data_IF_128350175162
#
_entry.id   IF_128350175162
#
_cell.length_a   1.000
_cell.length_b   1.000
_cell.length_c   1.000
_cell.angle_alpha   90.00
_cell.angle_beta   90.00
_cell.angle_gamma   90.00
#
_symmetry.space_group_name_H-M   'P 1'
#
loop_
_entity.id
_entity.type
_entity.pdbx_description
1 polymer ?
#
# COMPACT_ATOMS: atom_id res chain seq x y z
N UNK A 1 -11.66 -21.48 23.02
CA UNK A 1 -10.79 -21.93 23.67
C UNK A 1 -9.93 -21.84 24.71
N UNK A 2 -9.76 -21.87 26.36
CA UNK A 2 -10.24 -21.65 27.42
C UNK A 2 -8.87 -21.49 27.81
N UNK A 3 -8.13 -20.40 27.83
CA UNK A 3 -6.57 -20.17 28.29
C UNK A 3 -6.32 -20.41 29.93
N UNK A 4 -7.25 -21.38 30.01
CA UNK A 4 -7.16 -21.64 32.01
C UNK A 4 -6.04 -22.54 31.97
N UNK A 5 -5.55 -23.26 30.68
CA UNK A 5 -4.29 -24.45 30.70
C UNK A 5 -3.16 -23.87 30.69
N UNK A 6 -2.48 -22.76 31.03
CA UNK A 6 -1.17 -22.07 30.08
C UNK A 6 0.02 -23.05 31.56
N UNK A 7 0.14 -24.08 31.34
CA UNK A 7 1.74 -24.76 32.06
C UNK A 7 2.50 -23.43 32.14
N UNK A 8 2.73 -22.01 31.40
CA UNK A 8 3.57 -21.22 31.31
C UNK A 8 3.82 -20.15 32.39
N UNK A 9 4.62 -19.43 32.86
CA UNK A 9 4.20 -18.26 33.29
C UNK A 9 3.75 -17.23 33.08
N UNK A 10 3.15 -16.16 33.78
CA UNK A 10 2.40 -15.28 33.36
C UNK A 10 2.97 -14.18 32.39
N UNK A 11 4.24 -14.04 32.51
CA UNK A 11 5.18 -13.35 31.44
C UNK A 11 5.09 -14.15 30.29
N UNK A 12 5.32 -15.33 29.75
CA UNK A 12 5.51 -16.26 28.57
C UNK A 12 3.83 -16.29 28.13
N UNK A 13 2.86 -16.75 28.66
CA UNK A 13 1.76 -16.45 28.34
C UNK A 13 1.16 -14.94 27.84
N UNK A 14 1.34 -14.04 28.53
CA UNK A 14 1.43 -12.09 28.15
C UNK A 14 2.09 -12.21 26.42
N UNK A 15 3.41 -12.34 26.36
CA UNK A 15 4.12 -12.67 25.37
C UNK A 15 3.60 -13.07 24.36
N UNK A 16 3.18 -14.86 24.62
CA UNK A 16 2.04 -15.58 23.39
C UNK A 16 1.08 -14.13 23.08
N UNK A 17 0.59 -14.06 23.76
CA UNK A 17 -1.07 -13.65 23.74
C UNK A 17 -0.91 -12.13 22.62
N UNK A 18 0.38 -11.34 22.87
CA UNK A 18 0.69 -10.14 22.26
C UNK A 18 1.12 -10.04 20.77
N UNK A 19 1.50 -11.62 20.34
CA UNK A 19 2.63 -11.90 19.30
C UNK A 19 1.42 -12.74 18.62
N UNK A 20 0.11 -13.35 19.14
CA UNK A 20 -1.32 -13.95 18.33
C UNK A 20 -2.14 -12.69 17.68
N UNK A 21 -2.14 -11.22 18.48
CA UNK A 21 -2.13 -10.18 18.06
C UNK A 21 -1.80 -9.76 17.08
N UNK A 22 -1.16 -10.06 16.22
CA UNK A 22 -0.50 -9.31 15.25
C UNK A 22 -0.80 -10.54 14.22
N UNK A 23 -1.22 -10.06 12.75
CA UNK A 23 -2.32 -10.55 11.53
C UNK A 23 -1.60 -11.51 10.88
N UNK A 24 -1.43 -12.47 10.73
CA UNK A 24 -0.89 -13.83 10.51
C UNK A 24 -0.49 -14.81 11.27
N UNK A 25 -0.19 -14.10 12.78
CA UNK A 25 0.15 -14.95 13.52
C UNK A 25 -0.71 -15.72 14.44
N UNK A 26 -0.96 -17.29 14.36
CA UNK A 26 -1.71 -18.31 15.10
C UNK A 26 -1.27 -18.13 16.59
N UNK A 27 -1.60 -18.84 17.49
CA UNK A 27 -1.49 -19.31 18.75
C UNK A 27 -0.34 -20.33 18.57
N UNK A 28 -0.24 -21.16 17.73
CA UNK A 28 0.76 -21.95 17.75
C UNK A 28 2.42 -21.12 17.50
N UNK A 29 2.20 -20.40 16.06
CA UNK A 29 3.49 -19.78 15.74
C UNK A 29 4.10 -18.81 16.57
N UNK A 30 2.86 -18.08 18.00
CA UNK A 30 3.52 -17.27 18.55
C UNK A 30 3.88 -17.53 19.85
N UNK A 31 4.11 -19.11 20.37
CA UNK A 31 4.17 -19.80 21.28
C UNK A 31 5.92 -20.41 20.46
N UNK A 32 5.80 -20.23 18.97
CA UNK A 32 7.25 -20.28 18.84
C UNK A 32 8.22 -19.53 18.94
N UNK A 33 7.75 -18.21 18.77
CA UNK A 33 8.36 -16.97 18.38
C UNK A 33 8.77 -16.47 19.95
N UNK A 34 7.24 -16.93 20.94
CA UNK A 34 8.10 -16.59 22.06
C UNK A 34 8.92 -17.21 22.76
N UNK A 35 9.38 -18.33 22.64
CA UNK A 35 10.42 -19.14 22.96
C UNK A 35 11.47 -18.69 22.28
N UNK A 36 11.66 -18.28 21.05
CA UNK A 36 12.69 -17.79 20.59
C UNK A 36 13.15 -16.72 21.17
N UNK A 37 12.55 -15.72 20.99
CA UNK A 37 12.81 -14.43 21.77
C UNK A 37 13.37 -14.85 23.54
N UNK A 38 12.46 -15.72 24.20
CA UNK A 38 13.77 -16.21 25.19
C UNK A 38 14.67 -16.91 25.71
N UNK A 39 14.96 -17.71 24.25
CA UNK A 39 16.37 -17.87 23.95
C UNK A 39 17.34 -17.39 23.49
N UNK A 40 16.83 -15.81 23.38
CA UNK A 40 18.07 -14.82 22.78
C UNK A 40 18.55 -14.22 23.49
N UNK A 41 19.49 -13.32 23.24
CA UNK A 41 20.83 -12.65 24.24
C UNK A 41 19.31 -11.82 23.98
N UNK A 42 19.51 -10.92 25.73
CA UNK A 42 19.15 -9.90 26.07
C UNK A 42 19.28 -8.66 25.20
N UNK A 43 20.31 -7.91 24.96
CA UNK A 43 20.78 -7.34 24.03
C UNK A 43 19.93 -6.98 22.92
N UNK A 44 19.62 -7.95 22.17
CA UNK A 44 18.84 -8.57 21.34
C UNK A 44 17.30 -8.31 21.26
N UNK A 45 17.27 -8.87 22.04
CA UNK A 45 15.30 -8.43 22.40
C UNK A 45 15.34 -6.88 22.84
N UNK A 46 16.16 -6.40 23.89
CA UNK A 46 16.29 -5.17 23.50
C UNK A 46 16.09 -4.06 22.49
N UNK A 47 16.70 -4.55 21.50
CA UNK A 47 17.30 -3.52 19.91
C UNK A 47 15.84 -3.94 19.18
N UNK A 48 15.54 -5.35 19.48
CA UNK A 48 13.82 -5.60 18.81
C UNK A 48 12.71 -4.89 18.99
N UNK A 49 12.73 -4.67 20.42
CA UNK A 49 11.52 -4.17 21.32
C UNK A 49 11.76 -2.62 20.90
N UNK A 50 13.01 -1.97 21.09
CA UNK A 50 13.63 -0.31 20.74
C UNK A 50 13.31 -0.17 19.45
N UNK A 51 13.67 -1.40 18.29
CA UNK A 51 13.22 -0.93 17.14
C UNK A 51 12.33 -0.85 16.66
N UNK A 52 10.87 -1.43 16.80
CA UNK A 52 9.31 -1.66 17.11
C UNK A 52 8.96 0.09 17.93
N UNK A 53 9.29 0.21 18.88
CA UNK A 53 9.15 1.72 19.53
C UNK A 53 9.41 2.63 18.62
N UNK A 54 10.76 2.75 18.39
CA UNK A 54 11.13 4.08 17.44
C UNK A 54 10.71 3.91 16.33
N UNK A 55 10.45 3.41 15.26
CA UNK A 55 9.46 2.96 14.45
C UNK A 55 8.20 3.80 14.52
N UNK A 56 7.44 3.05 15.88
CA UNK A 56 6.14 3.32 15.69
C UNK A 56 6.20 5.13 16.45
N UNK A 57 7.05 5.77 17.06
CA UNK A 57 7.23 6.80 17.44
C UNK A 57 7.97 8.36 16.19
N UNK A 58 8.93 7.45 15.27
CA UNK A 58 9.27 8.25 14.36
C UNK A 58 8.62 8.56 13.09
N UNK A 59 7.78 6.96 12.62
CA UNK A 59 7.38 6.94 11.33
C UNK A 59 5.96 7.83 11.12
N UNK A 60 6.05 8.85 10.25
CA UNK A 60 4.59 9.63 9.95
C UNK A 60 4.33 9.31 8.45
N UNK A 61 3.43 10.10 8.00
CA UNK A 61 2.98 10.15 6.82
C UNK A 61 3.42 11.30 5.66
N UNK A 62 3.98 10.98 4.91
CA UNK A 62 4.52 12.85 4.13
C UNK A 62 3.32 13.53 4.03
N UNK A 63 3.55 14.78 4.33
CA UNK A 63 2.80 15.93 4.22
C UNK A 63 2.26 16.06 2.74
N UNK A 64 3.09 15.52 1.58
CA UNK A 64 2.35 15.97 0.23
C UNK A 64 1.96 14.48 -0.54
N UNK A 65 2.52 13.53 -0.32
CA UNK A 65 1.82 12.26 -0.56
C UNK A 65 1.33 10.88 0.74
N UNK A 66 1.49 10.98 1.70
CA UNK A 66 0.68 10.43 2.26
C UNK A 66 1.93 8.93 2.72
N UNK A 67 2.92 8.89 2.00
CA UNK A 67 3.75 7.41 2.07
C UNK A 67 4.19 7.80 3.53
N UNK A 68 4.04 6.65 4.28
CA UNK A 68 5.34 6.54 5.56
C UNK A 68 6.68 7.28 5.33
N UNK A 69 7.13 7.75 5.81
CA UNK A 69 8.71 8.32 6.49
C UNK A 69 8.80 8.91 7.53
N UNK A 70 9.93 9.03 7.80
CA UNK A 70 10.40 9.71 9.03
C UNK A 70 10.72 11.28 9.40
N UNK A 71 10.67 11.75 7.84
CA UNK A 71 10.67 13.01 7.64
C UNK A 71 9.00 13.35 7.38
N UNK A 72 9.03 14.81 7.23
CA UNK A 72 7.82 16.01 6.81
C UNK A 72 7.29 15.52 5.71
N UNK A 73 8.34 15.44 4.43
CA UNK A 73 8.16 15.45 3.40
C UNK A 73 9.35 14.67 3.25
N UNK A 74 8.96 12.94 2.22
CA UNK A 74 9.90 11.92 2.15
C UNK A 74 10.95 12.59 0.71
N UNK A 75 11.91 11.47 0.66
CA UNK A 75 12.80 11.62 -0.44
C UNK A 75 12.02 11.70 -1.81
N UNK A 76 10.90 11.33 -1.83
CA UNK A 76 10.67 11.30 -3.48
C UNK A 76 10.15 12.53 -3.90
N UNK A 77 9.49 13.34 -2.63
CA UNK A 77 8.70 14.21 -2.81
C UNK A 77 9.38 15.67 -2.62
N UNK A 78 10.81 15.39 -2.15
CA UNK A 78 12.01 16.74 -1.88
C UNK A 78 12.72 16.37 -2.98
N UNK A 79 12.90 15.18 -3.87
CA UNK A 79 13.52 15.63 -5.23
C UNK A 79 13.07 16.09 -6.08
N UNK A 80 14.22 17.26 -6.14
CA UNK A 80 13.86 18.09 -7.88
C UNK A 80 14.40 17.10 -9.27
N UNK A 81 14.98 15.97 -9.16
CA UNK A 81 14.77 15.53 -10.12
C UNK A 81 13.74 14.33 -10.81
N UNK A 82 12.65 14.53 -9.48
CA UNK A 82 11.54 14.02 -10.02
C UNK A 82 10.21 14.92 -10.72
N UNK A 83 9.66 14.43 -11.62
CA UNK A 83 8.06 14.73 -12.25
C UNK A 83 7.46 15.15 -11.46
N UNK A 84 7.53 16.23 -11.48
CA UNK A 84 6.05 17.12 -9.88
C UNK A 84 4.72 17.03 -10.33
N UNK A 85 4.80 17.19 -11.74
CA UNK A 85 3.67 17.37 -13.08
C UNK A 85 2.55 15.75 -13.01
N UNK A 86 3.40 14.91 -13.26
CA UNK A 86 2.93 13.13 -13.35
C UNK A 86 3.00 12.98 -11.41
N UNK A 87 1.26 12.52 -11.61
CA UNK A 87 1.41 11.81 -9.93
C UNK A 87 0.85 10.58 -10.19
N UNK A 88 1.46 9.31 -9.61
CA UNK A 88 0.47 7.90 -9.80
C UNK A 88 0.21 7.72 -8.16
N UNK A 89 -1.19 7.76 -8.57
CA UNK A 89 -1.93 6.73 -7.23
C UNK A 89 -2.18 5.67 -7.02
N UNK A 90 -1.84 5.03 -5.66
CA UNK A 90 -1.70 3.92 -5.44
C UNK A 90 -2.37 3.48 -3.95
N UNK A 91 -2.67 2.17 -3.90
CA UNK A 91 -3.17 1.81 -2.63
C UNK A 91 -2.75 2.37 -1.26
N UNK A 92 -1.49 1.97 -1.04
CA UNK A 92 -0.31 1.59 -0.20
C UNK A 92 0.73 1.73 -0.35
N UNK A 93 1.43 2.14 0.39
CA UNK A 93 3.01 2.79 0.79
C UNK A 93 3.91 0.98 0.01
N UNK A 94 3.18 0.07 0.06
CA UNK A 94 4.12 -1.38 -0.24
C UNK A 94 3.70 -1.09 -2.02
N UNK A 95 2.61 -0.61 -2.67
CA UNK A 95 2.67 -0.93 -4.02
C UNK A 95 3.49 0.54 -4.74
N UNK A 96 3.52 1.25 -3.56
CA UNK A 96 4.70 2.46 -4.30
C UNK A 96 6.17 2.15 -4.19
N UNK A 97 6.60 1.55 -3.31
CA UNK A 97 7.81 0.32 -2.98
C UNK A 97 8.33 -0.36 -4.15
N UNK A 98 7.01 -1.52 -4.65
CA UNK A 98 6.93 -2.02 -5.89
C UNK A 98 7.51 -1.25 -6.93
N UNK A 99 6.84 -0.04 -6.97
CA UNK A 99 7.21 0.26 -8.57
C UNK A 99 8.39 1.33 -8.81
N UNK A 100 8.76 1.20 -7.35
CA UNK A 100 10.07 2.35 -6.98
C UNK A 100 11.35 1.70 -6.93
N UNK A 101 11.30 -0.05 -6.90
CA UNK A 101 12.04 -1.06 -7.29
C UNK A 101 12.21 -1.35 -8.36
N UNK A 102 11.36 -0.83 -9.36
CA UNK A 102 11.35 -1.09 -10.66
C UNK A 102 12.89 0.14 -11.15
N UNK A 103 12.63 1.45 -10.69
CA UNK A 103 13.48 2.28 -10.61
C UNK A 103 13.10 3.71 -12.08
N UNK A 104 12.11 2.97 -13.23
CA UNK A 104 11.83 3.66 -14.14
C UNK A 104 10.98 4.61 -14.57
N UNK A 105 10.28 4.74 -13.10
CA UNK A 105 8.92 5.77 -12.55
C UNK A 105 9.83 7.37 -12.41
N UNK A 106 9.29 8.19 -13.54
CA UNK A 106 10.50 9.61 -13.10
C UNK A 106 9.60 10.55 -12.01
N UNK A 107 8.24 10.00 -12.08
CA UNK A 107 6.98 10.80 -11.33
C UNK A 107 7.04 10.83 -9.98
N UNK A 108 5.99 11.70 -9.41
CA UNK A 108 5.94 11.35 -7.68
C UNK A 108 4.69 10.69 -7.78
N UNK A 109 4.13 10.20 -6.43
CA UNK A 109 3.36 9.20 -5.94
C UNK A 109 2.16 9.93 -5.35
N UNK A 110 1.19 9.53 -4.55
CA UNK A 110 -0.24 9.57 -4.14
C UNK A 110 -0.36 8.30 -3.51
N UNK A 111 -0.61 8.35 -2.02
CA UNK A 111 -1.10 6.79 -1.57
C UNK A 111 -2.60 7.20 -0.44
N UNK A 112 -3.29 6.51 -1.11
CA UNK A 112 -4.80 6.08 -0.88
C UNK A 112 -4.79 6.08 0.49
N UNK A 113 -4.11 4.89 1.31
CA UNK A 113 -4.36 3.86 2.21
C UNK A 113 -5.40 3.08 2.51
N UNK A 114 -6.03 2.25 1.17
CA UNK A 114 -7.25 1.95 1.29
C UNK A 114 -7.95 1.84 -0.21
N UNK A 115 -8.89 1.37 -0.40
CA UNK A 115 -9.69 1.54 -1.22
C UNK A 115 -11.31 1.66 -1.13
N UNK A 116 -12.12 2.53 -2.26
CA UNK A 116 -13.34 2.48 -1.75
C UNK A 116 -14.56 1.20 -1.52
N UNK A 117 -14.95 0.96 -0.30
CA UNK A 117 -15.65 -0.60 -0.40
C UNK A 117 -16.87 -0.16 0.67
N UNK A 118 -18.12 -0.03 -0.18
CA UNK A 118 -18.91 -0.13 0.68
C UNK A 118 -19.51 -1.38 1.59
N UNK A 119 -19.01 -2.24 1.54
CA UNK A 119 -19.90 -3.33 1.87
C UNK A 119 -19.12 -3.29 3.02
N UNK A 120 -17.39 -2.63 3.28
CA UNK A 120 -16.88 -3.13 3.91
C UNK A 120 -17.27 -1.19 5.17
N UNK A 121 -18.25 -0.47 4.55
CA UNK A 121 -17.99 0.58 5.07
C UNK A 121 -17.38 1.57 4.90
N UNK A 122 -16.55 1.09 4.21
CA UNK A 122 -15.06 2.32 3.53
C UNK A 122 -15.62 3.29 2.60
N UNK A 123 -15.81 4.53 2.68
CA UNK A 123 -16.09 5.52 2.02
C UNK A 123 -15.22 6.68 0.95
N UNK A 124 -15.37 7.36 0.46
CA UNK A 124 -14.08 8.32 -0.10
C UNK A 124 -13.88 9.05 0.49
N UNK A 125 -14.28 9.03 2.17
CA UNK A 125 -13.79 10.01 2.83
C UNK A 125 -12.89 9.33 3.92
N UNK A 126 -13.09 8.04 4.15
CA UNK A 126 -11.77 7.38 4.78
C UNK A 126 -11.02 6.93 4.54
N UNK A 127 -10.58 7.22 2.87
CA UNK A 127 -8.95 6.82 2.64
C UNK A 127 -8.92 8.47 1.72
N UNK A 128 -7.27 8.91 1.93
CA UNK A 128 -6.77 9.93 1.44
C UNK A 128 -6.92 10.70 -0.35
N UNK A 129 -8.24 10.69 -0.52
CA UNK A 129 -8.75 10.97 -1.83
C UNK A 129 -9.08 12.92 -2.01
N UNK A 130 -9.73 13.09 -0.49
CA UNK A 130 -9.62 14.59 -0.50
C UNK A 130 -8.52 15.24 -0.50
N UNK A 131 -7.13 14.72 -0.08
CA UNK A 131 -6.31 15.07 0.08
C UNK A 131 -5.54 15.13 -1.52
N UNK A 132 -5.65 14.05 -2.26
CA UNK A 132 -5.51 13.98 -3.84
C UNK A 132 -6.30 15.06 -4.61
N UNK A 133 -7.70 15.48 -4.46
CA UNK A 133 -7.70 16.03 -4.99
C UNK A 133 -7.19 17.67 -4.57
N UNK A 134 -7.12 17.88 -3.64
CA UNK A 134 -6.19 19.80 -2.98
C UNK A 134 -5.21 19.55 -3.87
N UNK A 135 -4.61 18.45 -3.78
CA UNK A 135 -2.59 18.80 -4.80
C UNK A 135 -3.36 19.16 -6.31
N UNK A 136 -4.29 18.14 -6.65
CA UNK A 136 -4.50 18.43 -7.98
C UNK A 136 -4.52 19.67 -8.42
N UNK A 137 -4.99 21.02 -7.59
CA UNK A 137 -5.44 22.09 -7.64
C UNK A 137 -3.61 22.73 -8.47
N UNK A 138 -2.75 22.34 -7.86
CA UNK A 138 -1.60 22.74 -8.51
C UNK A 138 -1.13 22.49 -10.32
N UNK A 139 0.04 22.63 -10.62
CA UNK A 139 0.18 22.32 -12.10
C UNK A 139 0.55 21.25 -12.49
N UNK A 140 -0.44 20.24 -12.25
CA UNK A 140 -0.54 18.55 -12.50
C UNK A 140 -1.18 18.32 -14.31
N UNK A 141 -0.08 17.69 -14.95
CA UNK A 141 -0.76 17.06 -16.09
C UNK A 141 -1.27 16.07 -15.83
N UNK A 142 -0.54 14.77 -15.44
CA UNK A 142 -1.08 13.64 -15.89
C UNK A 142 -1.05 12.69 -14.05
N UNK A 143 -2.53 12.22 -14.25
CA UNK A 143 -3.10 11.23 -13.06
C UNK A 143 -2.61 9.76 -13.57
N UNK A 144 -1.56 9.25 -13.43
CA UNK A 144 -1.63 7.42 -13.55
C UNK A 144 -2.07 6.85 -12.31
N UNK A 145 -3.60 6.03 -12.58
CA UNK A 145 -4.11 5.31 -11.58
C UNK A 145 -3.43 4.02 -11.73
N UNK A 146 -3.17 3.31 -10.71
CA UNK A 146 -2.13 2.21 -10.14
C UNK A 146 -2.63 1.63 -8.99
N UNK A 147 -4.11 1.80 -8.76
CA UNK A 147 -4.95 0.77 -7.63
C UNK A 147 -5.27 -0.71 -8.66
N UNK A 148 -4.99 -1.35 -7.69
CA UNK A 148 -5.24 -3.21 -7.48
C UNK A 148 -6.35 -3.27 -8.70
N UNK A 149 -6.10 -4.09 -9.31
CA UNK A 149 -7.56 -5.05 -9.84
C UNK A 149 -8.38 -5.82 -9.49
N UNK A 150 -8.34 -5.15 -8.33
CA UNK A 150 -9.99 -5.77 -7.62
C UNK A 150 -11.08 -4.62 -7.84
N UNK A 151 -12.39 -5.43 -7.27
CA UNK A 151 -13.63 -4.58 -7.55
C UNK A 151 -13.21 -3.57 -6.80
N UNK A 152 -12.93 -3.16 -5.65
CA UNK A 152 -12.59 -2.20 -4.68
C UNK A 152 -11.84 -0.97 -5.79
N UNK A 153 -10.85 -1.53 -5.80
CA UNK A 153 -9.34 -0.88 -6.99
C UNK A 153 -10.13 -0.29 -8.06
N UNK A 154 -11.16 -1.11 -8.83
CA UNK A 154 -11.89 -0.85 -10.17
C UNK A 154 -12.55 0.64 -9.64
N UNK A 155 -13.82 0.32 -8.77
CA UNK A 155 -14.36 1.37 -8.33
C UNK A 155 -13.89 2.91 -8.11
N UNK A 156 -12.80 2.43 -7.11
CA UNK A 156 -12.30 4.01 -6.68
C UNK A 156 -11.11 4.25 -7.70
N UNK A 157 -10.81 3.58 -8.96
CA UNK A 157 -10.11 4.60 -10.15
C UNK A 157 -11.01 5.27 -10.80
N UNK A 158 -12.55 3.92 -10.86
CA UNK A 158 -13.23 5.08 -11.66
C UNK A 158 -14.56 6.38 -11.11
N UNK A 159 -13.98 6.10 -9.93
CA UNK A 159 -14.24 7.71 -9.13
C UNK A 159 -13.69 8.44 -9.09
N UNK A 160 -12.38 8.27 -8.92
CA UNK A 160 -11.17 9.32 -9.28
C UNK A 160 -11.23 10.36 -10.57
N UNK A 161 -11.48 8.73 -11.73
CA UNK A 161 -11.37 9.58 -12.95
C UNK A 161 -12.50 10.47 -13.38
N UNK A 162 -14.07 9.97 -12.37
CA UNK A 162 -15.30 10.33 -12.83
C UNK A 162 -14.77 12.19 -12.24
N UNK A 163 -13.97 12.39 -11.41
CA UNK A 163 -13.71 13.49 -10.27
C UNK A 163 -12.93 14.49 -11.01
N UNK A 164 -11.56 14.12 -11.50
CA UNK A 164 -10.69 14.78 -12.27
C UNK A 164 -10.92 14.93 -13.79
N UNK A 165 -11.22 14.14 -14.59
CA UNK A 165 -11.83 14.27 -16.40
C UNK A 165 -12.02 15.74 -16.47
N UNK A 166 -13.41 16.30 -15.42
CA UNK A 166 -13.66 17.54 -15.84
C UNK A 166 -12.77 18.40 -15.62
N UNK A 167 -11.64 18.36 -14.58
CA UNK A 167 -10.17 19.23 -14.60
C UNK A 167 -9.06 19.47 -15.91
N UNK A 168 -9.85 18.97 -16.79
CA UNK A 168 -8.80 18.75 -17.94
C UNK A 168 -7.62 18.14 -17.80
N UNK A 169 -6.67 17.16 -16.64
CA UNK A 169 -6.05 16.42 -16.30
C UNK A 169 -6.27 15.17 -16.97
N UNK A 170 -5.41 14.76 -17.65
CA UNK A 170 -5.08 13.55 -18.40
C UNK A 170 -5.24 12.15 -17.12
N UNK A 171 -5.96 11.46 -17.47
CA UNK A 171 -6.08 10.56 -16.36
C UNK A 171 -5.84 9.08 -17.22
N UNK A 172 -4.55 8.63 -17.07
CA UNK A 172 -4.38 7.33 -17.54
C UNK A 172 -4.48 6.01 -16.49
N UNK A 173 -4.24 5.25 -16.74
CA UNK A 173 -4.45 3.58 -15.42
C UNK A 173 -3.13 3.06 -16.32
N UNK A 174 -2.90 2.28 -15.13
CA UNK A 174 -2.11 0.59 -15.81
C UNK A 174 -2.49 -0.36 -16.44
N UNK A 175 -1.64 -0.84 -17.32
CA UNK A 175 -2.08 -1.73 -18.45
C UNK A 175 -2.58 -2.96 -17.54
N UNK A 176 -3.69 -3.83 -17.71
CA UNK A 176 -4.65 -4.87 -17.38
C UNK A 176 -3.60 -5.80 -18.66
N UNK A 177 -2.93 -6.68 -17.94
CA UNK A 177 -2.24 -7.68 -19.02
C UNK A 177 -2.10 -8.76 -18.99
N UNK A 178 -1.36 -9.95 -19.78
CA UNK A 178 -1.13 -11.36 -19.04
C UNK A 178 0.52 -10.55 -19.01
N UNK A 179 1.05 -11.26 -18.09
CA UNK A 179 2.22 -11.37 -16.99
C UNK A 179 2.97 -12.03 -18.36
N UNK A 180 4.16 -11.46 -18.17
CA UNK A 180 5.80 -11.93 -19.09
C UNK A 180 5.47 -13.56 -18.94
N UNK A 181 5.42 -14.52 -19.20
CA UNK A 181 6.40 -15.62 -18.59
C UNK A 181 5.00 -16.70 -18.66
N UNK A 182 4.03 -15.67 -18.10
CA UNK A 182 2.79 -16.94 -18.10
C UNK A 182 1.91 -17.56 -19.25
N UNK A 183 1.54 -19.18 -19.31
CA UNK A 183 0.75 -19.34 -19.78
C UNK A 183 -0.48 -18.93 -20.28
N UNK A 184 -0.88 -18.83 -21.45
CA UNK A 184 -2.29 -18.50 -22.11
C UNK A 184 -3.00 -18.97 -21.28
N UNK A 185 -3.40 -20.49 -21.27
CA UNK A 185 -4.00 -21.56 -20.89
C UNK A 185 -4.19 -21.25 -19.70
N UNK A 186 -3.53 -21.09 -18.27
CA UNK A 186 -3.96 -20.75 -17.16
C UNK A 186 -4.18 -19.01 -16.38
N UNK A 187 -4.57 -17.73 -17.81
CA UNK A 187 -5.08 -16.66 -17.42
C UNK A 187 -6.65 -16.75 -17.66
N UNK A 188 -7.35 -16.21 -16.68
CA UNK A 188 -8.47 -16.16 -16.55
C UNK A 188 -9.37 -15.31 -17.71
N UNK A 189 -10.31 -15.45 -18.34
CA UNK A 189 -11.06 -15.40 -19.45
C UNK A 189 -11.26 -13.54 -19.57
N UNK A 190 -11.68 -12.75 -18.01
CA UNK A 190 -11.29 -11.65 -18.19
C UNK A 190 -9.84 -10.75 -18.03
N UNK A 191 -9.24 -11.53 -17.64
CA UNK A 191 -7.29 -10.91 -18.07
C UNK A 191 -7.20 -11.17 -19.86
N UNK A 192 -7.66 -12.01 -20.21
CA UNK A 192 -7.29 -12.37 -21.77
C UNK A 192 -8.31 -11.36 -22.15
N UNK A 193 -9.86 -11.01 -22.35
CA UNK A 193 -10.72 -10.68 -23.11
C UNK A 193 -9.53 -8.53 -22.71
N UNK A 194 -9.46 -8.44 -21.52
CA UNK A 194 -8.82 -6.94 -21.64
C UNK A 194 -7.43 -6.81 -21.97
N UNK A 195 -6.74 -7.89 -21.95
CA UNK A 195 -5.58 -7.98 -22.79
C UNK A 195 -5.77 -7.51 -24.12
N UNK A 196 -7.07 -8.30 -24.77
CA UNK A 196 -7.13 -8.18 -26.55
C UNK A 196 -7.88 -7.28 -27.04
N UNK A 197 -8.99 -6.50 -26.11
CA UNK A 197 -9.84 -5.52 -26.70
C UNK A 197 -10.09 -4.37 -25.94
N UNK A 198 -9.64 -4.25 -24.94
CA UNK A 198 -8.65 -2.63 -24.43
C UNK A 198 -8.04 -2.04 -24.51
N UNK A 199 -6.71 -2.59 -25.59
CA UNK A 199 -5.99 -1.94 -25.93
C UNK A 199 -5.55 -0.97 -26.95
N UNK A 200 -7.03 0.00 -26.85
CA UNK A 200 -7.12 0.94 -27.34
C UNK A 200 -6.61 2.28 -26.39
N UNK A 201 -6.42 2.15 -25.58
CA UNK A 201 -6.10 3.10 -24.64
C UNK A 201 -4.40 2.91 -24.93
N UNK A 202 -3.71 4.11 -24.59
CA UNK A 202 -2.48 4.26 -25.17
C UNK A 202 -1.89 4.39 -23.75
N UNK A 203 -1.19 3.04 -23.87
CA UNK A 203 0.22 2.93 -22.40
C UNK A 203 0.90 3.74 -22.61
N UNK A 204 1.41 4.75 -21.35
CA UNK A 204 2.39 4.96 -21.25
C UNK A 204 3.57 4.76 -21.37
N UNK A 205 4.41 5.24 -22.98
CA UNK A 205 5.96 4.80 -22.53
C UNK A 205 6.67 5.50 -21.93
#
# INVERSE_FOLDING_TARGET
MCIRDSYYSGYITKLIEELSGLPGIGPKTAGRLAFHILDMPKEQVESLANSMIDAKKNVRYCKCCYTLTDQDICPICSSKERDHKTIMVVETTKDMAAYEKIGEYKGVYHILHGAINPMAGIGQNDIKLKELFERLKDDVNEVIIATNSSVEGEATAMYITKVIKPLGIKVTRIASGVPVGGDLEYVDNVTLLRACLLYTSPSPR
#
